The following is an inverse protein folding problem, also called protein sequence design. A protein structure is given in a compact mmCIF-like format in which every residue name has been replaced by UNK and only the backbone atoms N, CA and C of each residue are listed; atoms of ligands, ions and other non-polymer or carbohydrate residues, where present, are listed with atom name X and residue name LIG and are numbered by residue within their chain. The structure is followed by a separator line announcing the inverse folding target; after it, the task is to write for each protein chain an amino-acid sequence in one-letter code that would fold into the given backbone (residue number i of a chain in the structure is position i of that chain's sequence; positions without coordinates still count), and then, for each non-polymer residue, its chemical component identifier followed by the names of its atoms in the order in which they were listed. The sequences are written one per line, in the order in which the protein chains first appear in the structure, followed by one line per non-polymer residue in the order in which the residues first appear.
data_IF_500150041304
#
_entry.id   IF_500150041304
#
_cell.length_a   1.000
_cell.length_b   1.000
_cell.length_c   1.000
_cell.angle_alpha   90.00
_cell.angle_beta   90.00
_cell.angle_gamma   90.00
#
_symmetry.space_group_name_H-M   'P 1'
#
loop_
_entity.id
_entity.type
_entity.pdbx_description
1 polymer ?
#
# COMPACT_ATOMS: atom_id res chain seq x y z
N UNK A 1 -23.53 -36.31 -7.54
CA UNK A 1 -22.81 -35.06 -7.30
C UNK A 1 -23.47 -35.04 -5.19
N UNK A 2 -23.07 -36.61 -4.92
CA UNK A 2 -22.78 -36.67 -3.53
C UNK A 2 -21.46 -37.64 -3.40
N UNK A 3 -20.36 -37.53 -3.86
CA UNK A 3 -19.47 -38.32 -3.48
C UNK A 3 -18.16 -38.11 -2.26
N UNK A 4 -18.26 -37.08 -1.48
CA UNK A 4 -17.54 -36.90 -0.47
C UNK A 4 -17.77 -36.45 0.72
N UNK A 5 -19.52 -36.18 0.73
CA UNK A 5 -19.59 -35.64 2.06
C UNK A 5 -19.49 -36.71 3.40
N UNK A 6 -19.85 -37.85 3.23
CA UNK A 6 -19.67 -38.60 4.46
C UNK A 6 -17.99 -38.87 4.49
N UNK A 7 -16.99 -38.77 3.62
CA UNK A 7 -15.64 -38.66 4.22
C UNK A 7 -15.16 -37.29 5.17
N UNK A 8 -15.97 -36.30 4.78
CA UNK A 8 -15.66 -35.03 5.28
C UNK A 8 -16.62 -34.96 6.74
N UNK A 9 -17.92 -35.29 6.44
CA UNK A 9 -18.70 -35.31 7.65
C UNK A 9 -18.07 -35.73 8.78
N UNK A 10 -17.05 -36.73 9.00
CA UNK A 10 -16.23 -36.53 10.53
C UNK A 10 -16.12 -35.28 11.38
N UNK A 11 -15.20 -35.35 9.94
CA UNK A 11 -13.96 -34.05 10.38
C UNK A 11 -14.68 -32.95 10.55
N UNK A 12 -15.96 -32.58 10.04
CA UNK A 12 -16.70 -31.60 10.14
C UNK A 12 -18.13 -31.54 11.03
N UNK A 13 -17.98 -32.71 11.78
CA UNK A 13 -19.08 -32.68 12.85
C UNK A 13 -17.51 -32.75 14.04
N UNK A 14 -16.45 -33.34 13.90
CA UNK A 14 -15.44 -32.86 15.12
C UNK A 14 -15.15 -31.42 15.65
N UNK A 15 -14.80 -30.79 14.09
CA UNK A 15 -14.45 -28.93 14.26
C UNK A 15 -15.85 -28.28 14.49
N UNK A 16 -17.10 -28.86 14.23
CA UNK A 16 -18.55 -28.22 14.72
C UNK A 16 -18.49 -28.37 15.94
N UNK A 17 -18.43 -29.74 16.98
CA UNK A 17 -18.93 -30.47 18.06
C UNK A 17 -17.56 -29.15 18.86
N UNK A 18 -16.29 -28.73 18.53
CA UNK A 18 -15.31 -27.92 19.04
C UNK A 18 -15.99 -26.56 19.45
N UNK A 19 -15.93 -25.73 18.15
CA UNK A 19 -16.84 -24.67 18.26
C UNK A 19 -17.93 -24.43 18.94
N UNK A 20 -19.09 -25.61 18.98
CA UNK A 20 -20.49 -25.50 19.67
C UNK A 20 -19.87 -25.41 21.18
N UNK A 21 -19.04 -26.27 21.72
CA UNK A 21 -18.21 -26.28 22.89
C UNK A 21 -17.93 -25.03 23.06
N UNK A 22 -16.81 -24.57 22.47
CA UNK A 22 -16.15 -23.21 22.80
C UNK A 22 -17.11 -22.25 23.31
N UNK A 23 -18.69 -22.09 22.34
CA UNK A 23 -19.86 -21.25 22.22
C UNK A 23 -20.37 -21.03 23.46
N UNK A 24 -20.74 -22.56 23.77
CA UNK A 24 -21.08 -23.05 25.04
C UNK A 24 -20.60 -22.49 26.45
N UNK A 25 -18.69 -22.92 26.01
CA UNK A 25 -18.69 -22.30 27.90
C UNK A 25 -18.38 -20.81 27.47
N UNK A 26 -18.42 -20.72 26.80
CA UNK A 26 -18.32 -19.01 26.75
C UNK A 26 -19.70 -18.08 26.79
N UNK A 27 -20.96 -18.74 26.70
CA UNK A 27 -22.14 -18.96 27.32
C UNK A 27 -22.51 -18.85 28.77
N UNK A 28 -21.82 -20.09 29.23
CA UNK A 28 -22.31 -20.75 30.20
C UNK A 28 -21.41 -20.18 31.59
N UNK A 29 -19.77 -19.84 30.81
CA UNK A 29 -19.13 -19.40 31.91
C UNK A 29 -19.26 -17.26 32.34
N UNK A 30 -20.51 -16.79 31.86
CA UNK A 30 -20.63 -15.55 31.37
C UNK A 30 -19.64 -14.50 30.37
N UNK A 31 -19.68 -13.29 30.27
CA UNK A 31 -18.92 -13.11 30.20
C UNK A 31 -18.28 -11.97 31.08
N UNK A 32 -17.95 -12.49 32.14
CA UNK A 32 -16.73 -12.50 33.37
C UNK A 32 -15.88 -11.70 32.92
N UNK A 33 -15.46 -10.64 32.17
CA UNK A 33 -14.93 -9.47 31.58
C UNK A 33 -15.11 -8.36 30.99
N UNK A 34 -16.24 -8.47 30.37
CA UNK A 34 -16.81 -7.63 29.62
C UNK A 34 -17.94 -7.20 29.81
N UNK A 35 -18.08 -6.09 30.55
CA UNK A 35 -18.84 -5.00 30.74
C UNK A 35 -20.08 -5.38 29.61
N UNK A 36 -20.92 -6.46 29.78
CA UNK A 36 -22.46 -6.07 28.90
C UNK A 36 -22.71 -4.47 28.73
N UNK A 37 -22.69 -4.45 27.66
CA UNK A 37 -23.66 -2.85 27.54
C UNK A 37 -25.16 -3.09 27.56
N UNK A 38 -25.12 -2.55 29.04
CA UNK A 38 -26.48 -2.75 29.95
C UNK A 38 -27.08 -1.89 28.29
N UNK A 39 -28.28 -2.43 28.10
CA UNK A 39 -29.23 -2.07 27.15
C UNK A 39 -30.05 -0.84 28.14
N UNK A 40 -29.55 0.06 28.36
CA UNK A 40 -30.00 1.06 28.68
C UNK A 40 -32.04 1.77 27.95
N UNK A 41 -32.54 1.07 28.77
CA UNK A 41 -34.03 1.26 28.13
C UNK A 41 -34.52 2.67 29.03
N UNK A 42 -34.32 3.14 28.27
CA UNK A 42 -35.48 5.05 28.50
C UNK A 42 -34.39 5.77 29.71
N UNK A 43 -34.08 6.48 29.07
CA UNK A 43 -33.48 7.33 30.09
C UNK A 43 -34.72 8.21 29.83
N UNK A 44 -35.15 9.13 31.01
CA UNK A 44 -36.07 9.84 31.46
C UNK A 44 -35.88 11.24 32.18
N UNK A 45 -36.07 12.41 31.08
CA UNK A 45 -35.89 13.38 31.99
C UNK A 45 -36.28 14.12 32.95
N UNK A 46 -35.35 15.12 33.86
CA UNK A 46 -36.05 15.70 35.27
C UNK A 46 -37.29 16.08 34.91
N UNK A 47 -38.21 16.26 33.92
CA UNK A 47 -39.68 16.60 33.79
C UNK A 47 -40.39 15.45 33.19
N UNK A 48 -39.72 13.66 33.82
CA UNK A 48 -40.10 12.44 33.42
C UNK A 48 -41.18 12.39 31.87
N UNK A 49 -40.43 13.20 31.18
CA UNK A 49 -40.32 12.29 29.62
C UNK A 49 -39.45 11.46 28.96
N UNK A 50 -39.79 10.71 28.15
CA UNK A 50 -38.78 9.71 27.83
C UNK A 50 -38.25 10.17 26.60
N UNK A 51 -36.64 10.49 26.82
CA UNK A 51 -35.49 11.06 26.07
C UNK A 51 -35.56 10.03 24.96
N UNK A 52 -35.43 9.84 23.98
CA UNK A 52 -35.05 8.89 22.77
C UNK A 52 -33.45 8.66 23.43
N UNK A 53 -33.00 7.31 23.89
CA UNK A 53 -31.44 7.20 24.55
C UNK A 53 -30.61 6.75 22.84
N UNK A 54 -30.19 7.77 22.59
CA UNK A 54 -29.19 8.23 21.47
C UNK A 54 -27.52 7.46 21.71
N UNK A 55 -27.43 6.45 21.60
CA UNK A 55 -25.93 5.76 21.40
C UNK A 55 -24.96 7.08 20.89
N UNK A 56 -25.58 7.30 19.68
CA UNK A 56 -24.57 8.08 19.22
C UNK A 56 -24.37 9.23 19.94
N UNK A 57 -24.99 10.01 20.67
CA UNK A 57 -25.21 11.21 21.70
C UNK A 57 -23.78 10.62 22.66
N UNK A 58 -24.25 9.62 23.16
CA UNK A 58 -23.59 8.99 24.57
C UNK A 58 -22.05 8.88 23.85
N UNK A 59 -21.98 7.99 23.01
CA UNK A 59 -20.41 7.66 22.50
C UNK A 59 -20.25 9.22 22.17
N UNK A 60 -20.21 10.05 21.28
CA UNK A 60 -19.95 11.46 21.15
C UNK A 60 -19.65 12.27 22.05
N UNK A 61 -20.04 12.23 23.40
CA UNK A 61 -20.13 12.73 24.54
C UNK A 61 -18.44 11.85 25.61
N UNK A 62 -18.44 10.46 25.28
CA UNK A 62 -17.52 9.47 25.85
C UNK A 62 -16.15 10.50 24.64
N UNK A 63 -16.56 10.33 23.59
CA UNK A 63 -15.14 10.40 22.51
C UNK A 63 -14.47 11.90 22.91
N UNK A 64 -15.50 12.80 22.90
CA UNK A 64 -14.86 14.51 22.86
C UNK A 64 -14.15 15.26 24.37
N UNK A 65 -14.86 14.10 25.79
CA UNK A 65 -14.83 14.60 26.77
C UNK A 65 -13.61 13.62 27.88
N UNK A 66 -13.69 12.10 27.32
CA UNK A 66 -12.93 11.41 28.45
C UNK A 66 -11.65 10.70 27.19
N UNK A 67 -12.47 10.74 26.23
CA UNK A 67 -11.43 9.61 25.08
C UNK A 67 -10.66 10.63 24.27
N UNK A 68 -10.36 12.10 24.47
CA UNK A 68 -10.12 13.34 23.49
C UNK A 68 -8.37 12.26 23.01
N UNK A 69 -7.53 12.00 24.02
CA UNK A 69 -5.88 11.68 23.14
C UNK A 69 -5.94 10.98 22.50
N UNK A 70 -6.39 9.50 22.22
CA UNK A 70 -7.04 8.49 21.47
C UNK A 70 -7.48 8.75 20.09
N UNK A 71 -8.36 9.83 20.01
CA UNK A 71 -9.27 10.33 19.13
C UNK A 71 -8.37 11.33 18.12
N UNK A 72 -7.64 11.86 18.75
CA UNK A 72 -6.21 12.93 18.33
C UNK A 72 -5.44 11.79 17.52
N UNK A 73 -5.06 10.90 18.16
CA UNK A 73 -4.08 10.01 17.58
C UNK A 73 -4.70 9.69 16.74
N UNK A 74 -5.89 8.72 16.18
CA UNK A 74 -6.83 8.23 15.65
C UNK A 74 -6.52 9.05 14.31
N UNK A 75 -6.69 10.90 14.84
CA UNK A 75 -6.56 11.56 13.11
C UNK A 75 -5.48 11.80 13.14
N UNK A 76 -4.26 11.88 13.32
CA UNK A 76 -3.14 11.90 13.01
C UNK A 76 -2.25 10.71 11.96
N UNK A 77 -2.91 9.00 12.80
CA UNK A 77 -2.73 8.03 11.96
C UNK A 77 -3.71 7.97 10.41
N UNK A 78 -4.41 8.52 10.77
CA UNK A 78 -5.05 8.39 8.91
C UNK A 78 -4.30 10.06 8.53
N UNK A 79 -4.05 10.89 8.74
CA UNK A 79 -3.12 11.96 8.13
C UNK A 79 -2.26 11.03 7.22
N UNK A 80 -1.35 10.49 8.33
CA UNK A 80 -0.22 9.67 7.88
C UNK A 80 -0.18 8.74 7.06
N UNK A 81 -1.90 8.32 6.92
CA UNK A 81 -2.09 7.05 5.92
C UNK A 81 -2.68 7.71 4.48
N UNK A 82 -3.06 8.50 4.78
CA UNK A 82 -3.10 9.53 3.68
C UNK A 82 -1.96 10.08 2.93
N UNK A 83 -0.84 10.58 3.27
CA UNK A 83 0.31 10.79 2.79
C UNK A 83 0.97 9.13 2.19
N UNK A 84 1.00 8.49 3.06
CA UNK A 84 1.45 6.97 2.56
C UNK A 84 1.00 6.17 1.88
N UNK A 85 -0.92 6.15 1.65
CA UNK A 85 -1.04 6.01 0.40
C UNK A 85 -0.89 6.38 -1.09
N UNK A 86 -0.53 7.76 -1.14
CA UNK A 86 -0.67 9.01 -2.25
C UNK A 86 0.64 8.42 -2.71
N UNK A 87 1.76 8.34 -1.06
CA UNK A 87 3.31 7.96 -2.00
C UNK A 87 3.55 7.27 -2.36
N UNK A 88 3.06 5.84 -2.22
CA UNK A 88 3.05 4.28 -2.64
C UNK A 88 2.24 4.30 -4.50
N UNK A 89 1.12 5.05 -4.35
CA UNK A 89 0.72 4.94 -5.63
C UNK A 89 1.60 5.74 -6.57
N UNK A 90 1.91 7.07 -6.60
CA UNK A 90 2.68 7.69 -7.03
C UNK A 90 3.43 7.24 -7.97
N UNK A 91 3.68 6.65 -9.46
CA UNK A 91 4.54 6.05 -10.12
C UNK A 91 5.09 6.92 -10.51
N UNK A 92 6.31 7.10 -10.68
CA UNK A 92 7.36 8.21 -11.95
C UNK A 92 7.20 7.47 -12.96
N UNK A 93 7.47 8.27 -13.99
CA UNK A 93 7.38 7.91 -15.31
C UNK A 93 8.99 7.91 -15.45
N UNK A 94 9.63 6.48 -16.40
CA UNK A 94 10.99 6.48 -16.05
C UNK A 94 11.05 7.45 -17.76
N UNK A 95 10.45 7.94 -18.74
CA UNK A 95 10.57 8.29 -19.76
C UNK A 95 10.84 10.05 -19.78
N UNK A 96 10.83 10.38 -18.64
CA UNK A 96 10.86 11.42 -18.02
C UNK A 96 12.05 12.08 -18.03
N UNK A 97 13.05 12.96 -18.56
CA UNK A 97 14.44 13.50 -18.07
C UNK A 97 14.19 14.81 -17.22
N UNK A 98 14.90 15.04 -16.29
CA UNK A 98 15.17 15.52 -15.32
C UNK A 98 16.17 16.33 -15.53
N UNK A 99 16.73 17.34 -15.88
CA UNK A 99 17.62 17.92 -15.60
C UNK A 99 18.11 18.86 -14.72
N UNK A 100 19.26 18.85 -14.00
CA UNK A 100 19.42 18.96 -12.48
C UNK A 100 19.98 20.31 -12.60
N UNK A 101 19.12 21.38 -12.16
CA UNK A 101 19.29 23.25 -12.74
C UNK A 101 21.03 23.43 -12.45
N UNK A 102 21.27 22.87 -10.71
CA UNK A 102 22.80 23.23 -10.55
C UNK A 102 24.00 22.77 -10.92
N UNK A 103 23.74 21.47 -12.17
CA UNK A 103 24.88 20.92 -13.36
C UNK A 103 24.88 21.99 -14.42
N UNK A 104 23.42 22.61 -14.66
CA UNK A 104 23.31 23.44 -15.54
C UNK A 104 23.95 24.86 -15.27
N UNK A 105 24.10 25.32 -14.26
CA UNK A 105 24.57 26.76 -13.49
C UNK A 105 26.24 26.34 -13.46
N UNK A 106 26.48 25.21 -13.68
CA UNK A 106 28.30 25.15 -12.95
C UNK A 106 29.16 24.79 -14.22
N UNK A 107 27.84 24.56 -15.52
CA UNK A 107 29.07 24.25 -17.14
C UNK A 107 29.98 25.01 -16.93
N UNK A 108 31.31 24.79 -17.51
CA UNK A 108 32.08 26.11 -17.64
C UNK A 108 32.24 26.03 -18.95
N UNK A 109 32.88 26.90 -20.02
CA UNK A 109 33.35 26.95 -21.66
C UNK A 109 34.08 25.64 -21.56
N UNK A 110 35.29 25.49 -20.56
CA UNK A 110 36.06 24.59 -20.77
C UNK A 110 35.69 23.13 -20.54
N UNK A 111 34.57 23.14 -20.54
CA UNK A 111 33.86 21.49 -20.51
C UNK A 111 33.44 20.95 -21.65
N UNK A 112 32.99 21.69 -22.45
CA UNK A 112 32.03 22.18 -23.55
C UNK A 112 33.19 20.92 -25.18
N UNK A 113 34.84 21.07 -24.86
CA UNK A 113 34.56 20.63 -25.79
C UNK A 113 36.19 19.90 -25.58
N UNK A 114 36.63 18.84 -26.75
CA UNK A 114 37.22 17.79 -26.33
C UNK A 114 38.07 18.19 -28.00
N UNK A 115 39.40 18.01 -27.92
CA UNK A 115 40.19 18.31 -29.33
C UNK A 115 40.74 16.87 -29.17
N UNK A 116 40.00 15.88 -29.60
CA UNK A 116 40.37 14.85 -30.21
C UNK A 116 41.51 14.56 -31.42
N UNK A 117 42.39 14.16 -31.64
CA UNK A 117 43.16 14.09 -32.85
C UNK A 117 43.03 12.62 -33.25
N UNK A 118 42.75 12.98 -34.43
CA UNK A 118 42.64 11.60 -35.34
C UNK A 118 43.20 10.96 -36.25
N UNK A 119 43.48 9.95 -36.58
CA UNK A 119 44.95 9.88 -38.02
C UNK A 119 44.20 9.91 -39.24
N UNK A 120 45.18 10.77 -40.01
CA UNK A 120 44.31 11.06 -41.54
C UNK A 120 43.53 10.05 -42.61
N UNK A 121 42.79 9.72 -42.94
CA UNK A 121 42.26 8.26 -43.95
C UNK A 121 42.92 8.61 -44.71
N UNK A 122 43.71 7.91 -44.78
CA UNK A 122 44.72 8.34 -46.67
C UNK A 122 44.05 6.99 -47.29
N UNK A 123 43.52 7.59 -48.90
CA UNK A 123 42.90 7.15 -49.52
C UNK A 123 43.93 5.88 -50.30
N UNK A 124 42.92 5.12 -50.50
CA UNK A 124 43.45 3.44 -51.07
C UNK A 124 43.78 3.71 -52.35
N UNK A 125 45.18 3.06 -52.53
CA UNK A 125 46.39 2.95 -53.87
C UNK A 125 45.22 2.15 -54.96
N UNK A 126 44.59 2.66 -55.74
CA UNK A 126 44.31 1.99 -56.55
C UNK A 126 45.66 0.45 -56.97
N UNK A 127 44.85 -0.52 -57.09
CA UNK A 127 45.25 -1.81 -57.38
C UNK A 127 45.62 -1.57 -59.29
N UNK A 128 46.85 -1.12 -59.79
CA UNK A 128 47.34 -0.94 -60.61
C UNK A 128 49.10 -2.41 -60.77
N UNK A 129 48.78 -4.06 -60.66
CA UNK A 129 49.34 -4.80 -61.11
C UNK A 129 48.77 -6.20 -60.93
N UNK A 130 48.22 -6.60 -61.56
CA UNK A 130 47.54 -7.87 -61.62
C UNK A 130 47.03 -8.06 -62.84
N UNK A 131 47.11 -7.51 -64.63
CA UNK A 131 46.29 -7.64 -65.46
C UNK A 131 47.57 -7.90 -66.55
N UNK A 132 48.70 -7.91 -66.43
CA UNK A 132 50.04 -7.64 -67.35
C UNK A 132 50.46 -9.45 -67.66
N UNK A 133 50.16 -10.44 -67.10
CA UNK A 133 50.70 -11.94 -67.92
C UNK A 133 49.51 -12.82 -67.88
N UNK A 134 48.45 -12.09 -68.59
CA UNK A 134 47.84 -13.48 -69.09
C UNK A 134 48.20 -13.80 -71.22
N UNK A 135 49.66 -13.19 -71.81
CA UNK A 135 49.39 -12.89 -73.26
C UNK A 135 50.69 -14.35 -73.40
N UNK A 136 50.74 -15.47 -73.89
CA UNK A 136 51.48 -16.39 -74.58
C UNK A 136 51.16 -17.88 -73.64
N UNK A 137 50.60 -18.35 -74.23
CA UNK A 137 50.68 -19.58 -75.15
C UNK A 137 49.46 -20.50 -75.90
#
# INVERSE_FOLDING_TARGET
MRQGFWKHFPLAALIGAIIAFEMALVLMGGFRGIDEPKAMTAVVDAAGQVVPYSNTKVLGKLLYTQYLYPVEIAAVILLVAMVAAIALTLRKRKDTKTVEATMQLRARAQDRVELVKMAATRKAEPLMAAEAEEKKA
#
